data_IF_106819577029
#
_entry.id   IF_106819577029
#
_cell.length_a   1.000
_cell.length_b   1.000
_cell.length_c   1.000
_cell.angle_alpha   90.00
_cell.angle_beta   90.00
_cell.angle_gamma   90.00
#
_symmetry.space_group_name_H-M   'P 1'
#
loop_
_entity.id
_entity.type
_entity.pdbx_description
1 polymer ?
#
# COMPACT_ATOMS: atom_id res chain seq x y z
N UNK A 1 -18.30 -24.07 42.70
CA UNK A 1 -18.78 -22.89 41.88
C UNK A 1 -18.36 -22.13 41.29
N UNK A 2 -17.71 -22.27 39.82
CA UNK A 2 -17.15 -20.16 38.99
C UNK A 2 -18.70 -19.88 39.71
N UNK A 3 -18.70 -18.24 39.96
CA UNK A 3 -19.38 -17.48 40.34
C UNK A 3 -19.58 -17.13 38.34
N UNK A 4 -20.30 -17.44 37.80
CA UNK A 4 -21.00 -16.56 36.22
C UNK A 4 -20.39 -15.20 36.54
N UNK A 5 -19.29 -14.89 35.79
CA UNK A 5 -19.46 -13.37 35.42
C UNK A 5 -20.63 -12.69 34.67
N UNK A 6 -21.60 -12.81 35.85
CA UNK A 6 -22.75 -11.87 34.88
C UNK A 6 -22.80 -10.27 34.07
N UNK A 7 -22.05 -9.45 34.98
CA UNK A 7 -21.68 -8.07 34.73
C UNK A 7 -20.53 -8.36 33.19
N UNK A 8 -19.82 -9.12 33.81
CA UNK A 8 -18.65 -9.45 32.14
C UNK A 8 -19.49 -9.88 30.75
N UNK A 9 -20.44 -10.83 31.03
CA UNK A 9 -21.37 -11.26 30.03
C UNK A 9 -21.71 -10.29 29.28
N UNK A 10 -22.74 -9.66 30.02
CA UNK A 10 -23.58 -8.71 29.67
C UNK A 10 -22.81 -7.89 28.93
N UNK A 11 -21.61 -7.23 29.12
CA UNK A 11 -21.02 -6.32 28.34
C UNK A 11 -20.04 -6.97 27.04
N UNK A 12 -19.48 -8.51 27.44
CA UNK A 12 -19.25 -9.24 25.98
C UNK A 12 -20.64 -9.54 24.71
N UNK A 13 -21.77 -9.54 25.31
CA UNK A 13 -22.75 -9.84 24.78
C UNK A 13 -23.22 -8.37 23.84
N UNK A 14 -22.99 -7.20 24.14
CA UNK A 14 -23.27 -5.97 23.49
C UNK A 14 -22.21 -5.10 22.64
N UNK A 15 -20.81 -5.70 22.74
CA UNK A 15 -19.31 -5.99 22.02
C UNK A 15 -19.79 -6.93 20.78
N UNK A 16 -20.32 -7.68 21.20
CA UNK A 16 -20.74 -9.16 19.51
C UNK A 16 -21.24 -8.67 19.00
N UNK A 17 -22.37 -7.60 19.16
CA UNK A 17 -23.00 -7.19 18.26
C UNK A 17 -22.70 -5.71 17.04
N UNK A 18 -21.75 -5.61 17.78
CA UNK A 18 -20.67 -4.67 16.81
C UNK A 18 -19.72 -5.30 16.13
N UNK A 19 -19.54 -6.72 16.07
CA UNK A 19 -18.65 -7.78 15.57
C UNK A 19 -19.15 -8.07 14.07
N UNK A 20 -18.16 -7.22 13.12
CA UNK A 20 -18.70 -7.55 11.64
C UNK A 20 -17.46 -8.33 11.17
N UNK A 21 -17.72 -9.33 10.05
CA UNK A 21 -16.57 -10.35 9.57
C UNK A 21 -16.50 -9.65 7.79
N UNK A 22 -14.99 -9.82 7.29
CA UNK A 22 -14.84 -10.18 5.87
C UNK A 22 -15.19 -11.50 5.47
N UNK A 23 -15.53 -11.27 4.07
CA UNK A 23 -16.28 -12.63 3.89
C UNK A 23 -14.89 -13.50 3.39
N UNK A 24 -14.93 -15.28 3.76
CA UNK A 24 -13.74 -15.66 3.41
C UNK A 24 -13.94 -16.19 1.75
N UNK A 25 -12.57 -16.42 1.16
CA UNK A 25 -12.59 -17.02 0.09
C UNK A 25 -12.55 -15.81 -0.64
N UNK A 26 -12.38 -14.69 -0.58
CA UNK A 26 -12.60 -13.42 -1.20
C UNK A 26 -10.53 -12.78 -0.89
N UNK A 27 -10.51 -11.91 -1.84
CA UNK A 27 -9.29 -10.65 -2.03
C UNK A 27 -9.95 -9.59 -0.98
N UNK A 28 -8.96 -9.77 0.42
CA UNK A 28 -9.42 -8.43 0.80
C UNK A 28 -8.48 -7.43 0.52
N UNK A 29 -9.11 -5.99 0.48
CA UNK A 29 -8.28 -4.73 0.18
C UNK A 29 -8.35 -3.89 0.99
N UNK A 30 -7.55 -3.84 1.82
CA UNK A 30 -7.08 -2.30 3.13
C UNK A 30 -6.28 -1.12 2.45
N UNK A 31 -7.47 -0.30 2.72
CA UNK A 31 -6.45 0.98 2.24
C UNK A 31 -6.57 1.92 3.24
N UNK A 32 -4.89 2.07 3.73
CA UNK A 32 -4.36 2.98 5.01
C UNK A 32 -4.38 4.55 4.04
N UNK A 33 -4.71 5.84 4.64
CA UNK A 33 -5.15 6.82 4.56
C UNK A 33 -4.26 7.73 5.30
N UNK A 34 -3.36 8.93 5.35
CA UNK A 34 -2.88 9.60 5.89
C UNK A 34 -4.11 10.87 6.50
N UNK A 35 -4.59 11.16 7.46
CA UNK A 35 -4.85 12.01 8.22
C UNK A 35 -4.60 13.18 8.15
N UNK A 36 -5.22 14.26 7.50
CA UNK A 36 -4.29 14.80 7.26
C UNK A 36 -3.18 15.92 6.91
N UNK A 37 -2.62 14.58 6.26
CA UNK A 37 -1.38 15.15 5.56
C UNK A 37 -1.28 16.10 4.37
N UNK A 38 -1.94 16.78 3.78
CA UNK A 38 -2.19 18.02 3.13
C UNK A 38 -0.98 18.92 4.36
N UNK A 39 -1.88 19.04 5.81
CA UNK A 39 -0.87 20.05 6.35
C UNK A 39 0.34 19.49 7.63
N UNK A 40 0.53 18.42 7.37
CA UNK A 40 1.34 17.11 7.89
C UNK A 40 2.82 17.91 7.11
N UNK A 41 2.47 17.89 5.55
CA UNK A 41 3.59 17.90 4.49
C UNK A 41 3.87 19.51 3.86
N UNK A 42 3.27 20.55 4.54
CA UNK A 42 2.88 21.47 4.11
C UNK A 42 4.12 21.98 3.63
N UNK A 43 5.39 22.34 4.75
CA UNK A 43 6.70 22.93 4.54
C UNK A 43 7.59 21.75 3.82
N UNK A 44 7.40 20.72 3.54
CA UNK A 44 8.01 19.91 2.91
C UNK A 44 8.52 20.04 1.45
N UNK A 45 9.45 19.62 1.00
CA UNK A 45 10.18 20.04 -0.26
C UNK A 45 8.80 19.23 -1.22
N UNK A 46 8.67 20.40 -1.96
CA UNK A 46 7.83 20.73 -3.24
C UNK A 46 7.90 19.52 -4.53
N UNK A 47 7.76 19.40 -5.41
CA UNK A 47 6.11 18.70 -5.35
C UNK A 47 6.27 17.31 -4.76
N UNK A 48 7.30 16.92 -4.28
CA UNK A 48 7.92 15.28 -3.79
C UNK A 48 8.79 15.73 -2.74
N UNK A 49 8.90 15.18 -1.93
CA UNK A 49 10.13 15.33 -0.83
C UNK A 49 10.36 13.26 -0.49
N UNK A 50 11.58 13.33 -0.79
CA UNK A 50 12.43 12.17 -0.96
C UNK A 50 12.49 11.42 0.52
N UNK A 51 12.61 12.07 1.08
CA UNK A 51 12.81 11.27 2.86
C UNK A 51 11.19 10.53 2.68
N UNK A 52 10.04 11.63 2.19
CA UNK A 52 8.83 11.52 2.69
C UNK A 52 8.13 9.96 1.88
N UNK A 53 8.92 10.07 0.82
CA UNK A 53 8.85 9.07 -0.17
C UNK A 53 9.83 7.50 0.21
N UNK A 54 11.04 7.65 1.27
CA UNK A 54 11.59 6.82 1.40
C UNK A 54 11.08 6.06 3.18
N UNK A 55 10.40 6.97 3.88
CA UNK A 55 9.49 6.49 4.95
C UNK A 55 8.56 5.65 4.57
N UNK A 56 7.54 6.50 3.32
CA UNK A 56 6.42 5.32 2.92
C UNK A 56 7.24 3.87 2.27
N UNK A 57 8.00 4.24 1.63
CA UNK A 57 8.54 2.81 1.37
C UNK A 57 8.78 1.77 1.97
N UNK A 58 9.32 2.67 3.04
CA UNK A 58 9.90 1.44 4.41
C UNK A 58 8.34 1.25 4.88
N UNK A 59 7.20 1.75 5.02
CA UNK A 59 6.55 1.18 5.45
C UNK A 59 5.79 0.29 4.87
N UNK A 60 5.44 0.24 3.78
CA UNK A 60 5.13 -0.17 2.76
C UNK A 60 5.65 -1.56 2.68
N UNK A 61 6.64 -1.77 2.94
CA UNK A 61 7.76 -2.83 3.22
C UNK A 61 7.39 -4.09 3.74
N UNK A 62 7.50 -2.60 5.39
CA UNK A 62 7.20 -3.71 6.54
C UNK A 62 5.85 -4.02 7.09
N UNK A 63 4.73 -2.90 6.33
CA UNK A 63 2.99 -3.87 6.21
C UNK A 63 2.93 -5.11 5.54
N UNK A 64 3.65 -5.13 4.51
CA UNK A 64 3.77 -6.28 3.62
C UNK A 64 4.11 -7.68 4.05
N UNK A 65 5.26 -7.16 5.27
CA UNK A 65 6.19 -8.60 5.37
C UNK A 65 6.08 -8.77 6.76
N UNK A 66 4.81 -8.34 7.66
CA UNK A 66 4.25 -7.91 9.10
C UNK A 66 2.56 -8.75 9.25
N UNK A 67 1.76 -7.81 8.40
CA UNK A 67 0.48 -8.50 8.05
C UNK A 67 0.41 -9.58 7.33
N UNK A 68 -0.26 -10.56 8.26
CA UNK A 68 -0.62 -12.07 7.13
C UNK A 68 -1.37 -12.25 6.36
N UNK A 69 -1.26 -13.07 5.43
CA UNK A 69 -1.82 -13.05 4.14
C UNK A 69 -1.99 -12.39 2.60
N UNK A 70 -0.85 -10.52 3.26
CA UNK A 70 -0.66 -9.70 1.98
C UNK A 70 0.37 -10.34 1.23
N UNK A 71 -0.27 -10.51 -0.10
CA UNK A 71 0.58 -10.47 -1.43
C UNK A 71 0.75 -9.39 -2.14
N UNK A 72 0.14 -7.94 -2.24
CA UNK A 72 0.57 -7.19 -2.95
C UNK A 72 0.40 -5.83 -1.82
N UNK A 73 1.49 -4.93 -1.81
CA UNK A 73 1.37 -3.62 -1.77
C UNK A 73 1.70 -2.60 -2.41
N UNK A 74 0.61 -1.48 -2.40
CA UNK A 74 1.00 -0.60 -3.28
C UNK A 74 0.81 0.66 -2.32
N UNK A 75 2.04 1.32 -2.82
CA UNK A 75 2.14 3.12 -2.41
C UNK A 75 2.07 4.37 -3.48
N UNK A 76 0.81 4.85 -2.59
CA UNK A 76 1.53 6.70 -3.59
C UNK A 76 0.57 7.41 -2.89
N UNK A 77 1.33 8.64 -2.59
CA UNK A 77 1.07 10.19 -2.40
C UNK A 77 1.20 9.89 -0.64
N UNK A 78 0.04 9.99 0.00
CA UNK A 78 -0.17 9.80 1.85
C UNK A 78 -1.53 8.07 1.92
N UNK A 79 -0.91 7.18 0.72
CA UNK A 79 -1.63 6.29 0.85
C UNK A 79 -1.12 5.00 0.54
N UNK A 80 -1.37 3.89 1.15
CA UNK A 80 -0.99 2.52 1.36
C UNK A 80 -2.27 1.55 1.13
N UNK A 81 -1.93 0.76 -0.24
CA UNK A 81 -3.03 0.11 -0.43
C UNK A 81 -2.54 -1.60 0.04
N UNK A 82 -3.18 -2.44 0.25
CA UNK A 82 -2.58 -4.06 0.67
C UNK A 82 -4.02 -4.93 0.24
N UNK A 83 -3.46 -5.92 -0.38
CA UNK A 83 -3.99 -6.50 -0.83
C UNK A 83 -3.82 -8.50 -0.44
N UNK A 84 -4.83 -8.87 0.42
CA UNK A 84 -4.88 -9.50 1.49
C UNK A 84 -5.34 -10.76 0.10
N UNK A 85 -4.45 -12.03 0.47
CA UNK A 85 -5.13 -13.54 0.48
C UNK A 85 -5.05 -14.51 0.61
N UNK A 86 -5.92 -15.55 1.53
CA UNK A 86 -5.11 -17.09 2.19
C UNK A 86 -5.23 -18.05 1.10
N UNK A 87 -3.80 -18.18 0.35
CA UNK A 87 -4.29 -19.42 -0.92
C UNK A 87 -3.26 -20.53 0.12
N UNK A 88 -3.79 -20.66 0.99
CA UNK A 88 -3.14 -22.14 1.84
C UNK A 88 -3.62 -23.17 1.48
N UNK A 89 -3.49 -24.02 0.99
CA UNK A 89 -4.44 -25.50 0.43
C UNK A 89 -4.67 -26.56 1.43
N UNK A 90 -3.93 -26.12 2.71
CA UNK A 90 -5.11 -26.84 4.07
C UNK A 90 -6.48 -26.43 4.28
N UNK A 91 -7.33 -27.35 4.39
CA UNK A 91 -8.60 -27.68 4.71
C UNK A 91 -8.94 -26.27 5.96
N UNK A 92 -8.02 -26.44 6.82
CA UNK A 92 -8.34 -25.22 8.40
C UNK A 92 -7.41 -23.75 8.24
N UNK A 93 -7.87 -23.14 6.56
CA UNK A 93 -7.34 -21.70 6.59
C UNK A 93 -7.56 -21.11 7.86
N UNK A 94 -6.50 -20.67 8.89
CA UNK A 94 -6.43 -19.23 9.71
C UNK A 94 -6.90 -17.83 8.84
N UNK A 95 -7.43 -17.36 8.93
CA UNK A 95 -7.17 -15.75 8.55
C UNK A 95 -6.91 -14.97 9.70
N UNK A 96 -6.46 -14.23 8.80
CA UNK A 96 -5.53 -12.76 10.08
C UNK A 96 -7.00 -12.69 10.79
N UNK A 97 -6.88 -12.46 11.73
CA UNK A 97 -8.08 -12.23 12.81
C UNK A 97 -9.01 -12.55 13.07
N UNK A 98 -9.16 -13.88 12.08
CA UNK A 98 -10.37 -14.59 11.94
C UNK A 98 -11.35 -13.66 11.47
N UNK A 99 -10.70 -12.59 10.08
CA UNK A 99 -11.32 -12.15 9.60
C UNK A 99 -12.09 -10.64 10.43
N UNK A 100 -12.23 -10.49 11.42
CA UNK A 100 -12.84 -9.88 12.33
C UNK A 100 -12.50 -8.29 11.71
N UNK A 101 -13.33 -7.74 11.28
CA UNK A 101 -13.38 -6.41 10.59
C UNK A 101 -12.60 -5.23 11.81
N UNK A 102 -12.94 -4.82 12.66
CA UNK A 102 -12.15 -3.66 13.29
C UNK A 102 -11.00 -4.28 14.16
N UNK A 103 -10.98 -5.47 14.24
CA UNK A 103 -9.50 -6.25 14.74
C UNK A 103 -8.28 -5.94 13.37
N UNK A 104 -8.74 -6.06 12.11
CA UNK A 104 -8.23 -6.05 11.17
C UNK A 104 -7.55 -4.55 10.55
N UNK A 105 -8.78 -3.46 10.27
CA UNK A 105 -8.73 -1.79 10.17
C UNK A 105 -7.52 -1.44 11.73
N UNK A 106 -8.07 -1.67 13.02
CA UNK A 106 -7.79 -1.29 13.81
C UNK A 106 -6.31 -1.75 14.12
N UNK A 107 -5.20 -2.97 13.99
CA UNK A 107 -4.09 -3.48 14.01
C UNK A 107 -3.48 -2.78 12.88
N UNK A 108 -3.93 -2.82 11.84
CA UNK A 108 -3.38 -2.40 10.21
C UNK A 108 -2.78 -1.12 10.54
N UNK A 109 -3.81 0.00 10.88
CA UNK A 109 -3.39 1.14 11.07
C UNK A 109 -2.61 1.68 12.24
N UNK A 110 -2.42 0.86 13.39
CA UNK A 110 -1.79 0.68 14.18
C UNK A 110 -0.17 0.44 13.69
N UNK A 111 -0.07 -0.69 12.98
CA UNK A 111 0.94 -0.93 12.55
C UNK A 111 1.80 0.15 11.56
N UNK A 112 0.69 0.51 10.59
CA UNK A 112 1.22 1.68 10.00
C UNK A 112 1.72 2.86 10.79
N UNK A 113 1.00 3.77 11.58
CA UNK A 113 1.08 4.77 11.89
C UNK A 113 2.22 4.57 12.77
N UNK A 114 2.45 3.11 13.60
CA UNK A 114 3.86 2.80 14.62
C UNK A 114 5.32 2.79 13.55
N UNK A 115 5.29 2.35 12.82
CA UNK A 115 6.03 2.19 11.49
C UNK A 115 6.42 3.74 10.96
N UNK A 116 5.70 4.33 10.16
CA UNK A 116 5.39 5.45 9.38
C UNK A 116 6.41 6.28 10.31
N UNK A 117 5.94 6.78 11.90
CA UNK A 117 6.42 7.63 12.67
C UNK A 117 8.19 6.76 12.93
N UNK A 118 8.04 6.30 13.47
CA UNK A 118 9.52 5.26 13.37
C UNK A 118 10.07 5.92 12.74
N UNK A 119 10.06 5.42 11.28
CA UNK A 119 11.15 6.29 10.27
C UNK A 119 10.90 7.52 9.75
N UNK A 120 9.91 8.18 10.13
CA UNK A 120 10.11 10.19 10.11
C UNK A 120 11.09 10.39 11.13
N UNK A 121 11.22 9.69 12.60
CA UNK A 121 11.74 10.19 13.38
C UNK A 121 13.71 9.77 13.24
N UNK A 122 13.38 9.16 12.31
CA UNK A 122 15.20 8.99 11.57
C UNK A 122 15.82 10.06 10.91
N UNK A 123 14.53 10.85 10.53
CA UNK A 123 14.96 11.74 9.81
C UNK A 123 14.84 13.37 10.22
N UNK A 124 14.85 13.06 11.67
CA UNK A 124 14.29 14.14 12.48
C UNK A 124 13.42 15.10 11.75
N UNK A 125 12.68 15.61 12.49
CA UNK A 125 11.13 16.17 12.40
C UNK A 125 11.47 17.87 11.23
N UNK A 126 10.68 17.38 9.87
CA UNK A 126 10.91 18.12 8.70
C UNK A 126 9.41 18.79 8.45
N UNK A 127 8.54 17.93 8.74
CA UNK A 127 6.98 18.58 8.99
C UNK A 127 6.64 19.28 9.42
N UNK A 128 5.37 19.71 9.47
CA UNK A 128 4.63 20.61 10.68
C UNK A 128 4.16 20.12 12.04
N UNK A 129 4.14 18.72 12.18
CA UNK A 129 3.22 17.91 12.99
C UNK A 129 4.58 16.80 13.58
N UNK A 130 4.18 16.35 15.02
CA UNK A 130 5.11 15.47 15.36
C UNK A 130 5.36 14.59 14.97
N UNK A 131 3.34 13.93 14.58
CA UNK A 131 3.24 12.40 14.67
C UNK A 131 2.36 12.73 13.31
N UNK A 132 2.78 11.60 12.13
CA UNK A 132 1.53 11.20 11.39
C UNK A 132 0.49 9.97 11.62
N UNK A 133 -1.03 10.16 11.70
CA UNK A 133 -1.38 9.52 11.84
C UNK A 133 -2.41 8.55 10.93
N UNK A 134 -2.99 7.61 10.78
CA UNK A 134 -3.52 7.00 9.28
C UNK A 134 -4.92 6.35 9.95
N UNK A 135 -5.59 6.39 8.89
CA UNK A 135 -7.26 5.68 8.97
C UNK A 135 -7.36 4.57 7.84
N UNK A 136 -8.28 3.75 8.10
CA UNK A 136 -8.10 2.01 7.24
C UNK A 136 -9.59 2.02 6.91
N UNK A 137 -9.50 1.68 5.69
CA UNK A 137 -10.42 1.07 5.14
C UNK A 137 -10.31 0.09 4.93
N UNK A 138 -11.60 -1.04 4.29
CA UNK A 138 -11.39 -2.52 3.95
C UNK A 138 -12.96 -3.10 2.91
N UNK A 139 -12.60 -3.46 2.24
CA UNK A 139 -13.73 -4.52 1.69
C UNK A 139 -13.17 -5.94 0.80
N UNK A 140 -13.95 -6.44 0.34
CA UNK A 140 -13.29 -8.16 -0.38
C UNK A 140 -14.06 -7.62 -1.61
N UNK A 141 -13.07 -8.29 -2.62
CA UNK A 141 -13.86 -8.58 -3.99
C UNK A 141 -13.77 -10.29 -4.18
N UNK A 142 -14.07 -10.76 -5.18
CA UNK A 142 -14.41 -12.08 -5.49
C UNK A 142 -13.73 -12.44 -6.54
N UNK A 143 -13.05 -11.65 -7.57
CA UNK A 143 -11.49 -12.21 -8.21
C UNK A 143 -10.54 -11.17 -8.67
N UNK A 144 -9.62 -12.08 -9.26
CA UNK A 144 -7.99 -11.55 -9.35
C UNK A 144 -8.18 -10.21 -10.51
N UNK A 145 -9.31 -10.11 -11.36
CA UNK A 145 -9.47 -9.26 -12.61
C UNK A 145 -10.01 -7.69 -11.83
N UNK A 146 -10.94 -7.76 -10.50
CA UNK A 146 -11.15 -6.86 -9.50
C UNK A 146 -10.12 -6.37 -8.64
N UNK A 147 -9.26 -7.09 -8.53
CA UNK A 147 -8.05 -6.68 -8.35
C UNK A 147 -7.23 -5.61 -8.80
N UNK A 148 -6.96 -5.93 -10.12
CA UNK A 148 -6.53 -5.69 -10.82
C UNK A 148 -7.14 -4.14 -11.36
N UNK A 149 -8.44 -4.20 -11.93
CA UNK A 149 -9.20 -2.75 -11.94
C UNK A 149 -9.20 -2.05 -10.68
N UNK A 150 -9.13 -2.55 -9.45
CA UNK A 150 -9.28 -1.56 -7.95
C UNK A 150 -7.51 -0.96 -8.16
N UNK A 151 -6.47 -1.54 -8.83
CA UNK A 151 -5.02 -1.12 -8.59
C UNK A 151 -4.82 -0.16 -9.54
N UNK A 152 -5.50 -0.46 -10.30
CA UNK A 152 -5.35 0.43 -12.02
C UNK A 152 -6.29 1.82 -11.37
N UNK A 153 -7.19 1.73 -10.95
CA UNK A 153 -7.81 2.70 -10.32
C UNK A 153 -7.20 4.03 -9.76
N UNK A 154 -6.07 3.13 -8.70
CA UNK A 154 -5.27 3.96 -7.54
C UNK A 154 -4.36 4.58 -8.55
N UNK A 155 -3.55 3.72 -9.74
CA UNK A 155 -2.46 4.21 -10.28
C UNK A 155 -2.92 5.27 -10.95
N UNK A 156 -3.58 5.26 -11.53
CA UNK A 156 -4.46 6.37 -12.64
C UNK A 156 -4.54 7.65 -11.33
N UNK A 157 -5.28 7.56 -10.25
CA UNK A 157 -5.29 8.57 -9.57
C UNK A 157 -4.05 9.16 -8.64
N UNK A 158 -3.30 8.04 -9.05
CA UNK A 158 -1.46 8.83 -8.42
C UNK A 158 -1.40 9.53 -9.15
N UNK A 159 -1.20 9.21 -10.82
CA UNK A 159 -1.20 9.62 -12.25
C UNK A 159 -1.36 10.95 -12.26
N UNK A 160 -3.17 11.87 -12.14
CA UNK A 160 -3.94 13.09 -11.73
C UNK A 160 -3.38 13.71 -10.77
N UNK A 161 -3.22 13.23 -9.52
CA UNK A 161 -2.46 13.79 -8.48
C UNK A 161 -1.01 14.81 -8.52
N UNK A 162 0.00 13.54 -9.46
CA UNK A 162 1.31 13.88 -9.73
C UNK A 162 1.07 15.31 -11.06
N UNK A 163 0.26 14.70 -11.93
CA UNK A 163 -0.03 15.89 -12.49
C UNK A 163 -0.16 16.87 -12.06
N UNK A 164 -1.31 17.10 -11.19
CA UNK A 164 -1.80 18.50 -10.94
C UNK A 164 -0.80 19.01 -10.10
N UNK A 165 -0.31 18.30 -9.15
CA UNK A 165 1.29 19.01 -8.16
C UNK A 165 2.49 19.53 -8.90
N UNK A 166 2.70 19.00 -9.92
CA UNK A 166 4.14 19.49 -10.70
C UNK A 166 3.16 20.92 -11.52
N UNK A 167 1.94 20.85 -11.86
CA UNK A 167 1.74 21.90 -12.77
C UNK A 167 1.32 23.09 -11.78
N UNK A 168 0.96 22.48 -10.54
CA UNK A 168 0.49 23.25 -9.33
C UNK A 168 2.29 24.04 -8.71
N UNK A 169 3.15 23.47 -8.64
CA UNK A 169 4.49 23.74 -8.41
C UNK A 169 5.13 24.48 -9.19
N UNK A 170 4.27 24.64 -10.52
CA UNK A 170 5.40 25.21 -11.82
C UNK A 170 4.53 26.58 -12.17
N UNK A 171 2.86 26.65 -11.76
CA UNK A 171 2.40 27.58 -12.23
C UNK A 171 2.48 28.99 -11.62
N UNK A 172 2.64 28.42 -9.91
CA UNK A 172 2.66 29.25 -8.74
C UNK A 172 3.70 30.66 -8.83
N UNK A 173 5.24 29.84 -9.61
CA UNK A 173 6.14 31.09 -10.05
C UNK A 173 5.26 32.39 -10.35
N UNK A 174 4.86 31.99 -11.21
CA UNK A 174 3.79 33.11 -12.11
C UNK A 174 2.69 33.69 -12.02
N UNK A 175 1.86 32.82 -11.73
CA UNK A 175 0.18 33.15 -11.36
C UNK A 175 -0.64 32.55 -10.55
N UNK A 176 -1.43 32.43 -10.28
CA UNK A 176 -2.29 31.99 -9.38
C UNK A 176 -2.60 30.50 -9.41
N UNK A 177 -2.26 29.51 -9.14
CA UNK A 177 -2.31 27.83 -10.01
C UNK A 177 -3.97 27.66 -9.47
N UNK A 178 -4.59 27.68 -8.65
CA UNK A 178 -5.82 27.36 -8.70
C UNK A 178 -6.73 27.57 -9.41
N UNK A 179 -6.36 28.89 -10.32
CA UNK A 179 -7.41 29.31 -11.38
C UNK A 179 -7.01 28.99 -12.35
N UNK A 180 -5.51 29.01 -12.46
CA UNK A 180 -5.38 28.61 -13.61
C UNK A 180 -5.12 27.23 -14.16
N UNK A 181 -5.36 26.16 -13.36
CA UNK A 181 -5.38 24.81 -13.53
C UNK A 181 -6.90 24.03 -13.47
N UNK A 182 -7.82 25.25 -13.02
CA UNK A 182 -9.14 25.32 -12.96
C UNK A 182 -10.16 24.69 -14.32
N UNK A 183 -10.50 23.10 -14.03
CA UNK A 183 -11.45 22.76 -15.32
C UNK A 183 -10.46 22.12 -16.38
N UNK A 184 -9.16 22.30 -16.04
CA UNK A 184 -8.14 21.90 -17.00
C UNK A 184 -8.25 19.90 -16.97
N UNK A 185 -8.24 19.40 -17.84
CA UNK A 185 -8.27 17.44 -18.03
C UNK A 185 -6.38 17.19 -17.36
N UNK A 186 -6.61 16.03 -17.31
CA UNK A 186 -5.08 15.83 -16.91
C UNK A 186 -3.76 15.82 -18.47
N UNK A 187 -4.46 15.84 -19.20
CA UNK A 187 -3.67 15.77 -21.16
C UNK A 187 -3.24 17.72 -21.19
N UNK A 188 -4.44 18.62 -20.93
CA UNK A 188 -4.08 19.99 -20.43
C UNK A 188 -2.99 20.23 -19.73
N UNK A 189 -3.18 19.82 -18.91
CA UNK A 189 -2.13 20.40 -17.64
C UNK A 189 -0.17 19.68 -18.08
N UNK A 190 -0.55 18.48 -18.63
CA UNK A 190 0.75 17.66 -19.04
C UNK A 190 1.58 18.47 -20.40
N UNK A 191 0.02 19.35 -21.30
CA UNK A 191 0.56 20.09 -22.88
C UNK A 191 0.75 21.86 -21.69
N UNK A 192 -0.05 21.74 -20.69
CA UNK A 192 0.56 23.19 -20.29
C UNK A 192 2.20 23.39 -19.59
N UNK A 193 2.72 22.06 -19.19
CA UNK A 193 4.00 22.02 -18.55
C UNK A 193 4.92 21.80 -19.28
N UNK A 194 4.72 21.40 -20.60
CA UNK A 194 5.80 21.44 -21.87
C UNK A 194 5.90 22.24 -22.42
N UNK A 195 4.40 23.05 -23.01
CA UNK A 195 4.53 24.20 -23.75
C UNK A 195 4.69 25.60 -22.89
N UNK A 196 4.67 26.03 -22.00
CA UNK A 196 4.38 26.77 -21.24
C UNK A 196 5.69 26.76 -20.35
N UNK A 197 5.96 25.91 -19.76
CA UNK A 197 6.98 26.51 -18.47
C UNK A 197 8.21 24.69 -19.13
N UNK A 198 8.56 24.19 -20.43
CA UNK A 198 9.58 23.35 -21.26
C UNK A 198 9.61 22.13 -20.14
N UNK A 199 8.61 21.69 -19.55
CA UNK A 199 8.57 20.36 -18.52
C UNK A 199 8.30 19.26 -19.38
N UNK A 200 8.73 17.76 -19.42
CA UNK A 200 8.42 16.85 -19.95
C UNK A 200 8.14 16.00 -18.59
N UNK A 201 6.76 16.34 -18.23
CA UNK A 201 6.17 15.27 -17.29
C UNK A 201 6.79 13.82 -17.25
N UNK A 202 6.80 12.87 -18.54
CA UNK A 202 7.58 11.93 -19.15
C UNK A 202 9.13 11.71 -17.83
N UNK A 203 9.48 13.19 -18.35
CA UNK A 203 11.19 12.68 -17.35
C UNK A 203 11.37 12.41 -15.79
N UNK A 204 9.95 12.65 -15.39
CA UNK A 204 9.97 12.46 -13.76
C UNK A 204 10.22 10.98 -13.17
N UNK A 205 10.59 10.79 -12.25
CA UNK A 205 10.74 9.52 -11.76
C UNK A 205 9.50 8.96 -11.77
N UNK A 206 9.14 7.19 -12.21
CA UNK A 206 8.04 6.30 -12.01
C UNK A 206 7.42 6.28 -10.66
N UNK A 207 8.23 6.24 -9.68
CA UNK A 207 7.58 6.40 -8.38
C UNK A 207 7.22 7.46 -7.97
N UNK A 208 7.13 8.73 -8.22
CA UNK A 208 6.28 10.11 -8.03
C UNK A 208 4.98 10.06 -9.14
N UNK A 209 5.06 9.65 -9.84
CA UNK A 209 4.36 9.64 -11.06
C UNK A 209 3.00 8.58 -11.02
N UNK A 210 3.40 7.18 -10.53
CA UNK A 210 2.68 6.17 -10.87
C UNK A 210 2.09 5.54 -9.39
N UNK A 211 3.24 5.55 -8.12
CA UNK A 211 3.17 4.97 -7.25
C UNK A 211 4.19 4.06 -7.29
N UNK A 212 4.21 3.39 -6.37
CA UNK A 212 5.44 1.72 -6.28
C UNK A 212 4.85 0.26 -5.76
N UNK A 213 5.18 -1.22 -5.87
CA UNK A 213 4.66 -2.01 -5.89
C UNK A 213 5.53 -2.72 -5.01
N UNK A 214 4.75 -2.90 -3.85
CA UNK A 214 6.15 -4.45 -3.26
C UNK A 214 4.86 -5.70 -3.26
N UNK A 215 5.22 -6.97 -4.15
CA UNK A 215 4.27 -7.60 -4.38
C UNK A 215 5.07 -8.77 -4.04
N UNK A 216 4.73 -10.10 -3.64
CA UNK A 216 5.39 -11.48 -3.87
C UNK A 216 5.27 -12.05 -4.84
N UNK A 217 6.73 -12.68 -5.43
CA UNK A 217 6.78 -13.02 -6.70
C UNK A 217 7.10 -14.47 -6.16
N UNK A 218 7.31 -15.72 -6.74
CA UNK A 218 8.20 -15.94 -7.54
C UNK A 218 9.84 -16.73 -7.82
N UNK A 219 10.35 -16.80 -6.79
CA UNK A 219 11.75 -16.48 -6.73
C UNK A 219 12.72 -18.31 -6.60
N UNK A 220 13.04 -18.39 -7.90
CA UNK A 220 13.84 -20.06 -8.41
C UNK A 220 15.36 -19.88 -7.65
N UNK A 221 16.04 -20.60 -7.20
CA UNK A 221 17.18 -20.49 -6.61
C UNK A 221 17.56 -22.17 -5.87
N UNK A 222 18.87 -21.94 -5.99
CA UNK A 222 19.68 -22.90 -6.12
C UNK A 222 20.00 -23.38 -4.29
N UNK A 223 19.82 -23.84 -3.36
CA UNK A 223 19.78 -24.27 -2.18
C UNK A 223 21.47 -25.33 -2.31
N UNK A 224 22.49 -24.83 -2.40
CA UNK A 224 23.62 -25.53 -1.99
C UNK A 224 23.98 -26.56 -1.21
N UNK A 225 24.17 -28.10 -1.65
CA UNK A 225 24.20 -29.16 -0.26
C UNK A 225 25.60 -28.56 0.84
N UNK A 226 26.23 -28.28 0.25
CA UNK A 226 27.38 -27.58 1.00
C UNK A 226 26.59 -26.75 2.42
N UNK A 227 25.78 -26.04 2.10
CA UNK A 227 24.93 -24.65 2.91
C UNK A 227 24.31 -25.71 4.05
N UNK A 228 24.14 -27.06 3.47
CA UNK A 228 22.95 -27.99 4.49
C UNK A 228 23.50 -29.35 4.13
N UNK A 229 24.59 -29.67 4.98
CA UNK A 229 25.31 -31.54 4.46
C UNK A 229 24.32 -32.19 5.24
N UNK A 230 23.74 -31.89 5.95
CA UNK A 230 23.08 -33.32 6.76
C UNK A 230 21.46 -33.42 6.36
N UNK A 231 21.02 -32.70 6.10
CA UNK A 231 19.31 -32.55 4.78
C UNK A 231 19.40 -32.71 3.80
N UNK A 232 20.73 -32.71 3.03
CA UNK A 232 20.88 -32.10 1.02
C UNK A 232 21.71 -33.52 0.79
N UNK A 233 21.14 -34.70 0.28
CA UNK A 233 22.03 -34.90 -0.58
C UNK A 233 22.86 -34.74 -1.90
N UNK A 234 22.22 -33.68 -2.86
CA UNK A 234 22.25 -32.85 -3.47
C UNK A 234 22.44 -31.47 -3.97
N UNK A 235 22.66 -30.36 -4.87
CA UNK A 235 22.42 -29.23 -4.59
C UNK A 235 20.68 -29.21 -5.38
N UNK A 236 20.14 -28.46 -4.31
CA UNK A 236 18.25 -28.34 -4.85
C UNK A 236 17.92 -27.12 -5.14
N UNK A 237 17.21 -26.93 -6.23
CA UNK A 237 16.67 -25.95 -6.92
C UNK A 237 14.72 -25.89 -6.16
N UNK A 238 14.82 -24.63 -5.55
CA UNK A 238 13.61 -25.06 -4.86
C UNK A 238 12.99 -23.65 -5.00
N UNK A 239 11.64 -23.20 -5.32
CA UNK A 239 10.64 -21.85 -6.03
C UNK A 239 9.97 -21.71 -4.61
N UNK A 240 10.74 -20.60 -3.92
CA UNK A 240 10.06 -19.48 -2.77
C UNK A 240 8.92 -18.12 -3.22
N UNK A 241 7.96 -17.88 -2.62
CA UNK A 241 7.37 -16.46 -2.98
C UNK A 241 8.12 -15.64 -1.91
N UNK A 242 8.71 -14.69 -2.81
CA UNK A 242 9.40 -13.49 -1.73
C UNK A 242 8.93 -12.14 -2.40
N UNK A 243 9.07 -11.06 -1.65
CA UNK A 243 8.57 -9.57 -1.95
C UNK A 243 9.96 -9.06 -2.56
N UNK A 244 9.23 -8.49 -3.81
CA UNK A 244 9.73 -7.84 -4.86
C UNK A 244 9.32 -6.19 -5.06
N UNK A 245 10.46 -5.40 -4.79
CA UNK A 245 10.02 -4.00 -4.72
C UNK A 245 10.05 -3.64 -6.62
N UNK A 246 8.97 -2.84 -6.81
CA UNK A 246 8.67 -2.11 -8.26
C UNK A 246 8.33 -1.02 -8.11
N UNK A 247 9.42 -0.20 -7.91
CA UNK A 247 9.70 1.39 -8.41
C UNK A 247 9.49 2.12 -10.15
N UNK A 248 9.24 1.07 -10.79
CA UNK A 248 8.95 1.09 -12.06
C UNK A 248 8.60 -0.17 -12.52
N UNK A 249 7.35 -0.11 -13.65
CA UNK A 249 6.55 -0.76 -13.73
C UNK A 249 5.48 -0.53 -15.08
N UNK A 250 5.03 -1.18 -16.03
CA UNK A 250 4.83 -0.78 -17.24
C UNK A 250 3.46 -0.63 -17.05
N UNK A 251 2.69 -1.84 -16.58
CA UNK A 251 1.30 -2.22 -16.52
C UNK A 251 0.94 -2.63 -15.24
N UNK A 252 -0.20 -2.79 -14.06
CA UNK A 252 -0.36 -3.13 -13.32
C UNK A 252 -1.07 -4.99 -13.51
N UNK A 253 -1.11 -5.38 -14.49
CA UNK A 253 -1.20 -6.65 -14.99
C UNK A 253 0.26 -7.12 -14.66
N UNK A 254 1.20 -6.93 -14.87
CA UNK A 254 2.07 -7.36 -14.88
C UNK A 254 2.58 -7.64 -13.23
N UNK A 255 1.79 -6.97 -12.36
CA UNK A 255 2.29 -6.96 -11.38
C UNK A 255 1.15 -8.96 -10.21
N UNK A 256 0.24 -8.08 -11.29
CA UNK A 256 -0.89 -8.88 -10.90
C UNK A 256 -0.81 -10.76 -11.27
N UNK A 257 -0.40 -10.47 -12.57
CA UNK A 257 -0.39 -11.68 -12.89
C UNK A 257 0.99 -13.13 -12.33
N UNK A 258 1.25 -12.34 -11.87
CA UNK A 258 2.69 -13.13 -10.64
C UNK A 258 1.20 -13.75 -9.68
N UNK A 259 0.24 -13.64 -9.44
CA UNK A 259 -0.89 -14.53 -8.48
C UNK A 259 -1.70 -15.08 -9.22
N UNK A 260 -1.96 -15.07 -10.88
CA UNK A 260 -2.75 -16.21 -11.83
C UNK A 260 -2.10 -17.18 -11.68
N UNK A 261 -2.42 -18.93 -10.75
CA UNK A 261 -2.23 -19.88 -10.49
C UNK A 261 -1.94 -20.17 -12.50
N UNK A 262 -1.13 -21.00 -12.14
CA UNK A 262 -1.13 -21.80 -13.93
C UNK A 262 -2.21 -22.91 -13.81
N UNK A 263 -3.48 -22.02 -14.11
CA UNK A 263 -4.78 -23.29 -14.08
C UNK A 263 -6.17 -22.72 -13.98
N UNK A 264 -5.98 -21.29 -14.21
CA UNK A 264 -7.42 -20.71 -13.76
C UNK A 264 -7.62 -19.76 -15.46
#
# INVERSE_FOLDING_TARGET
MKTQDVIGNKYKALEKDYRAKFESNKYLILRLDGKAFHSFTKEMKKPFDERLYEIFKETLKYLCETVDGVKIGYYQSDEISLVLFNDSPKINKQYWFDNKVEKILTIATSICTAKFNSEYNKFGQFGTKEFGFFDARGFVVDTLDKVQEYLEWRVNDSIKNSVYLYAFDKVKENSNPTKALMNKSVKEKIDLLKNEYGVDYYSFESKYRKGIFYSKEYTTFVVKKEQYPQHLKEDKTVTRRKFKLHETFDNVADIVDHFRTKGE
#
